data_IF_910934628858
#
_entry.id   IF_910934628858
#
_cell.length_a   1.000
_cell.length_b   1.000
_cell.length_c   1.000
_cell.angle_alpha   90.00
_cell.angle_beta   90.00
_cell.angle_gamma   90.00
#
_symmetry.space_group_name_H-M   'P 1'
#
loop_
_entity.id
_entity.type
_entity.pdbx_description
1 polymer ?
#
# COMPACT_ATOMS: atom_id res chain seq x y z
N UNK A 1 -53.96 20.50 -17.65
CA UNK A 1 -52.45 20.57 -18.46
C UNK A 1 -51.57 19.65 -17.74
N UNK A 2 -52.38 19.01 -16.71
CA UNK A 2 -51.50 18.52 -15.69
C UNK A 2 -50.95 17.04 -15.95
N UNK A 3 -51.54 16.04 -16.85
CA UNK A 3 -50.80 14.45 -16.93
C UNK A 3 -49.40 14.60 -17.57
N UNK A 4 -49.78 15.51 -18.17
CA UNK A 4 -47.72 15.53 -18.83
C UNK A 4 -46.86 15.58 -17.42
N UNK A 5 -46.90 16.76 -17.12
CA UNK A 5 -45.60 17.10 -16.26
C UNK A 5 -45.66 15.21 -14.84
N UNK A 6 -46.50 15.12 -14.86
CA UNK A 6 -46.62 14.10 -13.88
C UNK A 6 -45.75 12.83 -14.36
N UNK A 7 -46.32 12.32 -15.80
CA UNK A 7 -45.91 11.37 -16.86
C UNK A 7 -44.36 11.80 -16.73
N UNK A 8 -43.91 13.12 -17.41
CA UNK A 8 -42.19 13.46 -17.25
C UNK A 8 -41.87 13.09 -16.11
N UNK A 9 -41.96 13.46 -15.00
CA UNK A 9 -41.39 13.15 -13.37
C UNK A 9 -41.70 11.50 -13.16
N UNK A 10 -42.47 10.49 -13.56
CA UNK A 10 -41.89 9.55 -13.59
C UNK A 10 -41.07 8.59 -14.74
N UNK A 11 -40.95 9.44 -15.68
CA UNK A 11 -39.57 8.84 -16.31
C UNK A 11 -38.95 9.14 -16.22
N UNK A 12 -38.53 10.51 -15.63
CA UNK A 12 -36.77 11.48 -14.88
C UNK A 12 -37.09 10.31 -13.74
N UNK A 13 -37.43 10.26 -13.12
CA UNK A 13 -37.07 9.41 -11.91
C UNK A 13 -36.97 7.79 -12.22
N UNK A 14 -37.20 7.24 -13.09
CA UNK A 14 -37.03 5.68 -13.84
C UNK A 14 -35.87 6.24 -13.93
N UNK A 15 -35.63 6.92 -15.42
CA UNK A 15 -34.27 6.72 -15.66
C UNK A 15 -33.02 7.11 -14.74
N UNK A 16 -33.42 8.09 -13.39
CA UNK A 16 -32.36 7.86 -12.27
C UNK A 16 -32.22 6.98 -11.59
N UNK A 17 -33.53 6.02 -11.15
CA UNK A 17 -33.22 4.71 -10.89
C UNK A 17 -31.94 3.50 -11.51
N UNK A 18 -32.76 3.58 -12.83
CA UNK A 18 -31.50 2.96 -14.31
C UNK A 18 -30.23 3.47 -14.13
N UNK A 19 -29.84 4.92 -13.92
CA UNK A 19 -28.79 5.37 -14.09
C UNK A 19 -27.95 4.99 -12.78
N UNK A 20 -28.36 5.14 -11.43
CA UNK A 20 -28.10 5.11 -10.39
C UNK A 20 -27.59 3.46 -10.29
N UNK A 21 -28.61 2.82 -11.07
CA UNK A 21 -28.29 1.19 -11.16
C UNK A 21 -27.00 0.73 -12.02
N UNK A 22 -26.39 1.65 -13.03
CA UNK A 22 -25.48 1.52 -14.06
C UNK A 22 -24.51 1.94 -13.92
N UNK A 23 -24.52 2.86 -12.13
CA UNK A 23 -22.70 3.13 -12.08
C UNK A 23 -21.91 1.76 -12.17
N UNK A 24 -20.86 2.27 -12.73
CA UNK A 24 -19.92 0.86 -12.21
C UNK A 24 -19.62 1.27 -11.21
N UNK A 25 -19.46 -0.09 -9.71
CA UNK A 25 -18.36 0.05 -8.82
C UNK A 25 -17.41 0.68 -9.18
N UNK A 26 -17.48 1.93 -8.31
CA UNK A 26 -16.47 3.03 -8.64
C UNK A 26 -14.84 2.61 -8.60
N UNK A 27 -15.14 2.77 -10.03
CA UNK A 27 -13.42 2.21 -10.39
C UNK A 27 -11.88 2.83 -9.68
N UNK A 28 -11.49 2.84 -8.89
CA UNK A 28 -10.44 3.67 -8.34
C UNK A 28 -8.99 2.85 -8.67
N UNK A 29 -8.13 3.37 -9.12
CA UNK A 29 -6.63 3.48 -9.61
C UNK A 29 -6.23 3.12 -8.43
N UNK A 30 -5.19 2.22 -7.82
CA UNK A 30 -5.10 1.82 -6.57
C UNK A 30 -3.43 1.34 -6.90
N UNK A 31 -2.89 1.38 -6.01
CA UNK A 31 -1.36 0.22 -6.04
C UNK A 31 -1.53 -0.16 -4.88
N UNK A 32 -1.13 -1.28 -4.50
CA UNK A 32 -0.78 -2.26 -3.45
C UNK A 32 0.22 -2.64 -3.21
N UNK A 33 0.66 -1.88 -2.03
CA UNK A 33 1.85 -2.33 -1.12
C UNK A 33 2.17 -3.70 -1.12
N UNK A 34 3.00 -4.43 -0.71
CA UNK A 34 3.07 -5.92 0.24
C UNK A 34 4.34 -5.03 1.22
N UNK A 35 3.66 -5.90 2.63
CA UNK A 35 4.15 -5.81 3.85
C UNK A 35 5.46 -6.49 4.01
N UNK A 36 5.72 -7.61 3.39
CA UNK A 36 6.91 -8.70 3.65
C UNK A 36 8.39 -8.16 2.15
N UNK A 37 7.66 -8.09 1.48
CA UNK A 37 8.65 -7.35 0.03
C UNK A 37 9.03 -5.88 0.17
N UNK A 38 8.18 -4.68 1.07
CA UNK A 38 8.43 -3.80 1.23
C UNK A 38 7.85 -2.78 -0.12
N UNK A 39 7.27 -3.56 -1.08
CA UNK A 39 7.48 -2.68 -2.70
C UNK A 39 5.96 -3.25 -3.10
N UNK A 40 5.66 -2.46 -4.69
CA UNK A 40 4.47 -2.56 -5.16
C UNK A 40 4.48 -3.58 -5.93
N UNK A 41 2.83 -3.75 -5.82
CA UNK A 41 2.35 -4.84 -6.81
C UNK A 41 2.83 -4.65 -8.31
N UNK A 42 3.29 -5.50 -9.06
CA UNK A 42 3.83 -4.81 -10.54
C UNK A 42 3.39 -5.98 -11.44
N UNK A 43 2.84 -5.97 -12.13
CA UNK A 43 2.21 -6.71 -13.35
C UNK A 43 3.00 -6.76 -14.59
N UNK A 44 4.09 -7.21 -14.87
CA UNK A 44 4.67 -7.49 -16.69
C UNK A 44 4.60 -8.39 -17.38
N UNK A 45 3.52 -8.37 -18.60
CA UNK A 45 3.05 -9.57 -19.30
C UNK A 45 2.39 -10.78 -18.34
N UNK A 46 2.98 -11.95 -18.04
CA UNK A 46 2.41 -12.55 -17.68
C UNK A 46 3.16 -12.73 -16.06
N UNK A 47 4.01 -12.38 -15.71
CA UNK A 47 4.69 -12.28 -14.43
C UNK A 47 4.40 -11.13 -14.15
N UNK A 48 4.27 -11.40 -11.96
CA UNK A 48 3.78 -10.58 -10.95
C UNK A 48 4.62 -10.77 -9.98
N UNK A 49 5.49 -9.48 -9.18
CA UNK A 49 6.28 -9.52 -8.37
C UNK A 49 5.92 -8.31 -7.44
N UNK A 50 6.49 -8.33 -6.27
CA UNK A 50 6.24 -6.92 -5.44
C UNK A 50 7.46 -6.89 -5.18
N UNK A 51 8.21 -5.57 -6.01
CA UNK A 51 9.16 -4.57 -6.27
C UNK A 51 8.82 -3.32 -5.81
N UNK A 52 9.91 -2.60 -5.37
CA UNK A 52 10.43 -1.04 -4.83
C UNK A 52 9.71 0.03 -6.35
N UNK A 53 9.23 0.75 -6.36
CA UNK A 53 8.42 1.73 -7.28
C UNK A 53 10.12 2.50 -7.88
N UNK A 54 10.32 2.08 -8.99
CA UNK A 54 11.23 3.38 -9.86
C UNK A 54 10.35 3.80 -10.94
N UNK A 55 11.28 4.96 -11.64
CA UNK A 55 10.67 5.17 -12.83
C UNK A 55 10.55 3.79 -14.58
N UNK A 56 11.14 2.99 -14.34
CA UNK A 56 10.63 2.05 -15.58
C UNK A 56 9.60 0.71 -15.08
N UNK A 57 9.51 0.56 -13.60
CA UNK A 57 8.21 0.14 -13.06
C UNK A 57 7.11 0.83 -12.66
N UNK A 58 6.69 1.96 -12.55
CA UNK A 58 6.04 2.54 -11.53
C UNK A 58 4.82 2.93 -12.57
N UNK A 59 4.63 2.44 -14.15
CA UNK A 59 3.56 2.27 -14.91
C UNK A 59 2.37 0.95 -14.72
N UNK A 60 3.51 -0.21 -14.32
CA UNK A 60 2.77 -1.15 -14.42
C UNK A 60 2.57 -1.72 -12.67
N UNK A 61 2.88 -0.63 -12.33
CA UNK A 61 2.12 -0.92 -10.64
C UNK A 61 0.74 -0.24 -10.27
N UNK A 62 0.34 0.44 -11.18
CA UNK A 62 -1.55 1.13 -11.11
C UNK A 62 -2.57 -0.24 -11.66
N UNK A 63 -3.03 -0.05 -10.41
CA UNK A 63 -3.91 -1.27 -10.57
C UNK A 63 -5.59 -1.15 -10.45
N UNK A 64 -6.16 -1.67 -10.44
CA UNK A 64 -7.56 -1.30 -10.68
C UNK A 64 -8.92 -2.68 -9.47
N UNK A 65 -9.26 -2.29 -8.97
CA UNK A 65 -10.87 -2.72 -8.10
C UNK A 65 -11.24 -2.71 -8.78
N UNK A 66 -12.38 -4.12 -9.78
CA UNK A 66 -13.22 -3.73 -10.06
C UNK A 66 -14.61 -4.98 -9.57
N UNK A 67 -15.40 -4.54 -9.21
CA UNK A 67 -16.32 -5.34 -8.72
C UNK A 67 -17.71 -5.49 -9.98
N UNK A 68 -17.87 -6.62 -9.93
CA UNK A 68 -19.39 -6.64 -11.49
C UNK A 68 -20.80 -6.80 -10.64
N UNK A 69 -20.87 -7.31 -9.28
CA UNK A 69 -21.92 -7.30 -8.34
C UNK A 69 -22.05 -6.76 -7.25
N UNK A 70 -22.55 -6.86 -6.34
CA UNK A 70 -22.43 -6.94 -4.85
C UNK A 70 -21.95 -8.03 -3.89
N UNK A 71 -21.84 -9.00 -4.88
CA UNK A 71 -21.30 -10.14 -4.16
C UNK A 71 -19.89 -10.00 -3.09
N UNK A 72 -18.91 -9.02 -3.11
CA UNK A 72 -18.27 -8.80 -2.72
C UNK A 72 -16.88 -9.12 -2.89
N UNK A 73 -17.18 -9.75 -4.44
CA UNK A 73 -15.78 -9.93 -5.47
C UNK A 73 -15.70 -9.01 -6.33
N UNK A 74 -14.19 -9.27 -6.15
CA UNK A 74 -13.29 -8.36 -7.34
C UNK A 74 -12.37 -8.85 -8.19
N UNK A 75 -12.06 -7.83 -8.78
CA UNK A 75 -10.93 -8.16 -9.77
C UNK A 75 -9.85 -7.47 -9.55
N UNK A 76 -8.69 -7.84 -9.36
CA UNK A 76 -7.48 -6.50 -10.26
C UNK A 76 -7.08 -6.53 -10.96
N UNK A 77 -6.93 -5.81 -11.94
CA UNK A 77 -6.80 -5.28 -12.93
C UNK A 77 -5.65 -4.08 -13.05
N UNK A 78 -4.41 -5.00 -13.66
CA UNK A 78 -3.37 -3.94 -14.00
C UNK A 78 -3.52 -3.28 -14.96
N UNK A 79 -3.36 -2.00 -15.04
CA UNK A 79 -3.77 -1.22 -16.56
C UNK A 79 -2.64 -0.82 -17.63
N UNK A 80 -1.35 -0.94 -16.97
CA UNK A 80 -0.53 -0.53 -17.98
C UNK A 80 -0.37 -1.80 -18.93
N UNK A 81 -0.15 -3.51 -18.41
CA UNK A 81 -0.58 -4.27 -18.98
C UNK A 81 -1.35 -5.54 -19.40
N UNK A 82 -3.33 -4.33 -19.46
CA UNK A 82 -4.37 -5.02 -19.65
C UNK A 82 -4.21 -6.34 -19.11
N UNK A 83 -4.33 -6.78 -18.14
CA UNK A 83 -3.77 -8.03 -17.60
C UNK A 83 -5.12 -7.90 -16.03
N UNK A 84 -5.17 -9.30 -15.44
CA UNK A 84 -6.28 -9.39 -14.60
C UNK A 84 -4.69 -10.38 -13.25
N UNK A 85 -5.06 -9.76 -12.44
CA UNK A 85 -4.09 -10.77 -11.25
C UNK A 85 -4.79 -12.19 -10.97
N UNK A 86 -4.14 -13.36 -11.43
CA UNK A 86 -5.24 -14.92 -11.25
C UNK A 86 -4.54 -15.47 -10.62
N UNK A 87 -4.55 -16.74 -10.06
CA UNK A 87 -4.15 -18.22 -9.78
C UNK A 87 -4.17 -18.74 -11.41
N UNK A 88 -2.70 -19.45 -11.52
CA UNK A 88 -2.59 -20.28 -12.35
C UNK A 88 -3.22 -21.51 -11.59
N UNK A 89 -3.06 -23.18 -12.20
CA UNK A 89 -3.68 -24.28 -11.52
C UNK A 89 -2.91 -24.95 -10.27
N UNK A 90 -1.53 -24.56 -10.33
CA UNK A 90 -0.59 -24.43 -9.23
C UNK A 90 -0.49 -23.12 -8.43
N UNK A 91 -1.75 -22.97 -8.14
CA UNK A 91 -1.65 -21.48 -7.37
C UNK A 91 -0.99 -20.52 -7.00
N UNK A 92 0.31 -20.11 -8.35
CA UNK A 92 1.09 -19.02 -8.70
C UNK A 92 0.21 -17.85 -8.77
N UNK A 93 0.51 -16.65 -8.40
CA UNK A 93 0.04 -15.63 -9.16
C UNK A 93 0.25 -15.34 -10.38
N UNK A 94 -0.37 -14.52 -11.43
CA UNK A 94 0.28 -14.70 -12.86
C UNK A 94 -0.67 -13.66 -13.29
N UNK A 95 -0.11 -12.82 -14.64
CA UNK A 95 -1.51 -12.14 -15.30
C UNK A 95 -2.44 -12.81 -16.61
N UNK A 96 -3.42 -12.53 -16.56
CA UNK A 96 -4.23 -12.82 -17.27
C UNK A 96 -4.42 -11.82 -18.34
N UNK A 97 -4.96 -12.30 -19.85
CA UNK A 97 -5.58 -10.92 -20.25
C UNK A 97 -7.24 -11.09 -20.45
N UNK A 98 -7.77 -9.95 -20.53
CA UNK A 98 -9.54 -9.94 -20.19
C UNK A 98 -9.91 -11.34 -21.10
N UNK A 99 -9.42 -11.80 -21.71
CA UNK A 99 -10.34 -13.19 -22.85
C UNK A 99 -9.99 -14.36 -22.29
N UNK A 100 -8.73 -14.41 -21.33
CA UNK A 100 -9.15 -15.33 -20.36
C UNK A 100 -9.34 -15.37 -19.28
N UNK A 101 -9.95 -14.22 -18.56
CA UNK A 101 -10.30 -14.06 -17.22
C UNK A 101 -11.09 -15.33 -16.90
N UNK A 102 -11.16 -15.38 -15.64
CA UNK A 102 -11.58 -16.48 -14.87
C UNK A 102 -12.17 -16.94 -13.62
N UNK A 103 -12.75 -17.43 -12.87
CA UNK A 103 -13.01 -17.73 -11.66
C UNK A 103 -11.58 -17.76 -10.42
N UNK A 104 -10.62 -17.91 -11.33
CA UNK A 104 -9.36 -18.08 -10.42
C UNK A 104 -9.14 -16.56 -10.44
N UNK A 105 -9.41 -15.59 -11.13
CA UNK A 105 -9.49 -13.86 -11.00
C UNK A 105 -9.81 -13.39 -9.89
N UNK A 106 -10.68 -13.72 -9.13
CA UNK A 106 -11.41 -13.33 -8.36
C UNK A 106 -10.81 -13.48 -6.99
N UNK A 107 -10.65 -12.23 -6.11
CA UNK A 107 -10.77 -12.35 -4.70
C UNK A 107 -11.56 -12.15 -3.60
N UNK A 108 -11.66 -12.11 -2.90
CA UNK A 108 -12.62 -11.36 -1.63
C UNK A 108 -11.18 -10.29 -0.81
N UNK A 109 -11.40 -9.20 -0.66
CA UNK A 109 -10.77 -8.44 0.08
C UNK A 109 -11.14 -7.84 1.69
N UNK A 110 -10.34 -8.85 2.69
CA UNK A 110 -10.19 -9.44 4.19
C UNK A 110 -9.32 -8.46 4.65
N UNK A 111 -10.03 -7.79 5.87
CA UNK A 111 -8.77 -7.13 6.95
C UNK A 111 -8.02 -7.96 7.83
N UNK A 112 -6.63 -8.08 7.90
CA UNK A 112 -6.08 -8.77 8.90
C UNK A 112 -5.66 -7.85 9.70
N UNK A 113 -6.20 -7.70 10.89
CA UNK A 113 -5.63 -6.46 11.53
C UNK A 113 -5.75 -5.10 11.07
N UNK A 114 -4.51 -4.48 10.92
CA UNK A 114 -4.96 -2.83 9.84
C UNK A 114 -4.41 -3.30 8.21
N UNK A 115 -3.73 -4.86 8.28
CA UNK A 115 -3.50 -4.94 6.61
C UNK A 115 -5.42 -5.35 5.50
N UNK A 116 -5.15 -5.01 4.71
CA UNK A 116 -5.89 -5.74 3.51
C UNK A 116 -5.17 -7.44 3.12
N UNK A 117 -5.53 -8.36 2.93
CA UNK A 117 -5.81 -9.60 2.51
C UNK A 117 -6.16 -9.67 1.36
N UNK A 118 -6.05 -10.75 0.22
CA UNK A 118 -6.76 -10.84 -0.83
C UNK A 118 -7.09 -12.19 -1.01
N UNK A 119 -8.30 -13.17 -0.65
CA UNK A 119 -8.42 -14.39 -0.47
C UNK A 119 -8.97 -15.44 -2.23
N UNK A 120 -8.75 -16.06 -2.40
CA UNK A 120 -9.54 -16.70 -3.58
C UNK A 120 -11.08 -16.59 -3.01
N UNK A 121 -11.59 -16.88 -4.39
CA UNK A 121 -13.11 -17.02 -4.32
C UNK A 121 -13.10 -18.15 -4.63
N UNK A 122 -12.29 -18.95 -4.74
CA UNK A 122 -12.02 -20.90 -5.66
C UNK A 122 -11.93 -21.30 -4.38
N UNK A 123 -10.57 -20.72 -3.84
CA UNK A 123 -10.20 -21.75 -2.85
C UNK A 123 -9.16 -21.23 -1.34
N UNK A 124 -10.80 -21.07 -0.71
CA UNK A 124 -10.04 -20.26 1.36
C UNK A 124 -9.09 -20.35 1.72
N UNK A 125 -8.56 -21.33 1.16
CA UNK A 125 -6.71 -21.54 1.61
C UNK A 125 -5.90 -20.77 0.79
N UNK A 126 -6.35 -19.90 -0.27
CA UNK A 126 -5.11 -19.52 -1.17
C UNK A 126 -5.52 -18.04 -1.18
N UNK A 127 -4.37 -17.18 -0.95
CA UNK A 127 -4.10 -15.76 -0.48
C UNK A 127 -3.22 -15.61 -1.16
N UNK A 128 -3.35 -13.90 -2.21
CA UNK A 128 -2.46 -13.53 -2.99
C UNK A 128 -1.21 -13.11 -1.74
N UNK A 129 0.31 -13.25 -2.18
CA UNK A 129 1.19 -12.97 -1.72
C UNK A 129 2.57 -13.22 -1.80
N UNK A 130 3.58 -12.62 -1.97
CA UNK A 130 4.72 -11.77 -1.97
C UNK A 130 5.71 -12.06 -0.75
N UNK A 131 6.63 -12.90 -1.29
CA UNK A 131 8.25 -13.32 -0.27
C UNK A 131 8.78 -11.86 -0.25
N UNK A 132 9.47 -11.85 1.20
CA UNK A 132 10.30 -10.97 1.06
C UNK A 132 11.33 -10.12 -0.20
N UNK A 133 11.39 -11.04 -0.82
CA UNK A 133 12.29 -10.98 -2.55
C UNK A 133 11.41 -10.19 -3.49
N UNK A 134 10.09 -10.33 -3.14
CA UNK A 134 9.44 -9.47 -4.18
C UNK A 134 8.69 -10.61 -4.96
N UNK A 135 8.83 -12.66 -4.68
CA UNK A 135 8.37 -13.25 -5.98
C UNK A 135 7.46 -13.64 -4.78
N UNK A 136 6.58 -13.98 -6.21
CA UNK A 136 5.02 -14.65 -5.60
C UNK A 136 4.59 -15.85 -4.69
N UNK A 137 4.42 -16.08 -3.63
CA UNK A 137 4.00 -17.22 -2.59
C UNK A 137 3.24 -18.02 -3.12
N UNK A 138 3.20 -19.92 -3.51
CA UNK A 138 2.71 -20.66 -3.54
C UNK A 138 2.04 -21.46 -2.79
N UNK A 139 2.28 -21.70 -1.52
CA UNK A 139 1.69 -22.59 -0.25
C UNK A 139 2.11 -21.87 0.77
N UNK A 140 2.38 -22.17 2.26
CA UNK A 140 2.12 -21.91 3.51
C UNK A 140 3.48 -20.70 3.61
N UNK A 141 3.10 -18.97 3.61
CA UNK A 141 4.35 -18.28 3.41
C UNK A 141 4.03 -17.62 4.69
N UNK A 142 4.99 -17.09 5.79
CA UNK A 142 5.07 -16.22 6.96
C UNK A 142 3.39 -15.25 6.57
N UNK A 143 2.66 -14.75 7.45
CA UNK A 143 1.18 -14.53 7.49
C UNK A 143 1.62 -12.97 7.27
N UNK A 144 2.40 -12.30 7.20
CA UNK A 144 2.76 -10.54 7.40
C UNK A 144 3.42 -10.87 5.40
N UNK A 145 3.40 -11.85 4.66
CA UNK A 145 3.86 -11.91 3.36
C UNK A 145 2.49 -12.38 2.56
N UNK A 146 1.16 -12.02 3.07
CA UNK A 146 -0.05 -11.76 2.33
C UNK A 146 -0.94 -10.81 2.66
N UNK A 147 -0.24 -9.70 3.69
CA UNK A 147 -1.16 -8.96 3.89
C UNK A 147 -0.25 -7.23 3.13
N UNK A 148 -1.30 -6.57 2.55
CA UNK A 148 -0.97 -5.54 1.56
C UNK A 148 -1.83 -3.74 2.49
N UNK A 149 -1.22 -3.39 2.07
CA UNK A 149 -1.68 -1.54 1.90
C UNK A 149 -1.67 -1.29 0.56
N UNK A 150 -3.21 -1.08 0.41
CA UNK A 150 -3.82 0.09 -0.96
C UNK A 150 -4.23 1.44 -0.47
N UNK A 151 -3.42 2.05 -1.27
CA UNK A 151 -3.33 3.50 -1.61
C UNK A 151 -3.72 4.13 -3.09
N UNK A 152 -4.12 5.19 -3.09
CA UNK A 152 -4.18 5.61 -4.85
C UNK A 152 -2.67 6.57 -4.95
N UNK A 153 -2.09 5.70 -5.68
CA UNK A 153 -1.36 5.95 -6.64
C UNK A 153 -0.63 7.79 -7.22
N UNK A 154 -1.79 8.15 -7.08
CA UNK A 154 -1.60 9.77 -7.50
C UNK A 154 -2.31 10.58 -6.34
N UNK A 155 -2.03 9.86 -5.30
CA UNK A 155 -2.15 11.16 -4.38
C UNK A 155 -1.07 11.56 -3.69
N UNK A 156 -0.93 13.02 -4.30
CA UNK A 156 0.11 14.09 -3.91
C UNK A 156 -1.10 14.85 -2.51
N UNK A 157 0.21 14.51 -1.67
CA UNK A 157 -0.48 15.23 -0.02
C UNK A 157 0.18 16.88 -0.08
N UNK A 158 1.05 17.16 -1.40
CA UNK A 158 1.09 18.72 -1.48
C UNK A 158 -0.22 19.33 -2.26
N UNK A 159 -0.50 18.45 -3.27
CA UNK A 159 -1.48 18.71 -3.98
C UNK A 159 -2.85 19.11 -3.35
N UNK A 160 -3.13 17.78 -2.51
CA UNK A 160 -4.29 18.10 -1.43
C UNK A 160 -4.07 18.96 -0.28
N UNK A 161 -2.99 18.87 0.02
CA UNK A 161 -3.20 20.39 1.25
C UNK A 161 -2.85 21.91 0.77
N UNK A 162 -2.60 22.15 -0.55
CA UNK A 162 -2.69 23.30 -1.45
C UNK A 162 -3.97 23.78 -1.62
N UNK A 163 -4.71 22.56 -2.18
CA UNK A 163 -6.27 22.85 -2.73
C UNK A 163 -6.95 23.40 -1.08
N UNK A 164 -7.43 22.62 0.00
CA UNK A 164 -7.13 22.32 1.44
C UNK A 164 -7.14 24.14 1.66
N UNK A 165 -5.86 24.38 1.55
CA UNK A 165 -5.38 25.32 2.23
C UNK A 165 -6.00 26.95 1.06
N UNK A 166 -6.12 26.64 0.08
CA UNK A 166 -6.52 27.43 -1.36
C UNK A 166 -8.13 27.80 -0.27
N UNK A 167 -9.28 26.82 -0.68
CA UNK A 167 -10.50 26.70 0.00
C UNK A 167 -10.84 27.28 1.11
N UNK A 168 -10.22 27.45 2.00
CA UNK A 168 -9.99 28.24 3.54
C UNK A 168 -9.70 29.02 3.24
N UNK A 169 -9.41 30.28 2.77
CA UNK A 169 -9.40 31.24 2.10
C UNK A 169 -7.60 31.65 2.35
N UNK A 170 -7.29 32.07 1.81
CA UNK A 170 -5.62 32.52 1.72
C UNK A 170 -5.02 32.72 2.97
N UNK A 171 -4.60 32.06 3.55
CA UNK A 171 -3.71 32.53 4.74
C UNK A 171 -2.38 32.15 4.10
N UNK A 172 -1.62 32.68 3.94
CA UNK A 172 -0.23 32.61 3.28
C UNK A 172 0.35 31.95 4.67
N UNK A 173 1.14 31.28 4.36
CA UNK A 173 2.35 30.22 5.44
C UNK A 173 3.34 31.52 5.79
N UNK A 174 3.37 32.26 6.79
CA UNK A 174 4.07 33.26 7.70
C UNK A 174 5.33 32.08 7.22
N UNK A 175 6.12 32.29 5.96
CA UNK A 175 7.64 31.97 6.05
C UNK A 175 8.11 33.03 6.90
N UNK A 176 8.13 33.16 8.26
CA UNK A 176 8.99 33.91 9.12
C UNK A 176 10.33 34.45 8.56
N UNK A 177 10.64 35.21 7.70
CA UNK A 177 11.73 35.43 7.16
C UNK A 177 12.29 36.75 7.81
N UNK A 178 13.54 36.36 9.49
CA UNK A 178 14.26 36.67 9.90
C UNK A 178 15.12 37.32 9.18
N UNK A 179 14.79 38.80 8.70
CA UNK A 179 15.88 39.32 8.29
C UNK A 179 16.70 39.89 9.37
N UNK A 180 18.13 39.73 8.86
CA UNK A 180 18.89 40.26 10.24
C UNK A 180 19.34 41.95 10.39
N UNK A 181 19.18 42.27 11.39
CA UNK A 181 18.58 43.83 11.43
C UNK A 181 20.36 44.78 11.60
N UNK A 182 20.81 45.39 10.92
CA UNK A 182 22.20 46.22 10.79
C UNK A 182 22.69 46.58 11.88
N UNK A 183 23.70 46.08 12.62
CA UNK A 183 24.25 46.59 13.87
C UNK A 183 25.14 47.10 12.93
N UNK A 184 26.05 48.55 13.62
CA UNK A 184 26.83 49.44 12.91
C UNK A 184 28.73 48.90 13.25
N UNK A 185 29.53 49.06 11.42
CA UNK A 185 30.61 49.20 12.19
C UNK A 185 31.14 49.20 13.48
N UNK A 186 32.41 48.58 13.77
CA UNK A 186 33.79 49.29 14.30
C UNK A 186 35.16 48.43 13.75
N UNK A 187 35.60 49.61 12.91
CA UNK A 187 36.77 48.99 12.81
C UNK A 187 38.16 48.57 13.36
N UNK A 188 39.27 48.13 12.89
CA UNK A 188 40.84 48.33 13.34
C UNK A 188 40.93 47.24 12.10
N UNK A 189 42.20 47.67 11.90
CA UNK A 189 42.79 47.02 10.70
C UNK A 189 44.39 45.96 11.51
N UNK A 190 44.30 44.88 10.25
CA UNK A 190 45.61 45.02 9.46
C UNK A 190 46.17 43.27 9.04
N UNK A 191 46.45 43.51 7.72
CA UNK A 191 47.27 42.39 6.91
C UNK A 191 47.41 40.61 7.59
N UNK A 192 47.28 39.87 6.96
CA UNK A 192 48.25 39.53 5.87
C UNK A 192 47.48 38.51 5.14
N UNK A 193 47.28 38.04 3.68
CA UNK A 193 47.79 37.63 2.43
C UNK A 193 47.43 35.83 2.55
N UNK A 194 46.93 35.02 1.46
CA UNK A 194 47.00 34.00 0.90
C UNK A 194 46.33 32.68 1.49
N UNK A 195 46.00 31.46 1.28
CA UNK A 195 45.87 31.08 -0.16
C UNK A 195 44.51 30.05 -0.22
N UNK A 196 43.76 29.47 -1.06
CA UNK A 196 43.29 28.19 -0.90
C UNK A 196 43.04 27.31 -0.17
N UNK A 197 41.88 26.24 -0.59
CA UNK A 197 41.44 25.27 0.31
C UNK A 197 40.45 25.03 1.27
N UNK A 198 38.94 24.88 1.11
CA UNK A 198 37.52 24.73 2.27
C UNK A 198 37.11 23.92 1.98
N UNK A 199 37.99 22.95 2.61
CA UNK A 199 36.94 21.44 3.06
C UNK A 199 35.27 21.76 2.79
N UNK A 200 34.62 21.34 2.51
CA UNK A 200 33.12 21.24 3.00
C UNK A 200 33.03 19.84 4.08
N UNK A 201 32.33 20.49 5.15
CA UNK A 201 32.01 19.80 6.39
C UNK A 201 30.50 19.57 6.14
N UNK A 202 30.34 18.48 5.61
CA UNK A 202 28.57 17.83 5.97
C UNK A 202 28.49 17.81 7.24
N UNK A 203 27.54 18.42 7.98
CA UNK A 203 26.91 18.17 8.94
C UNK A 203 25.47 17.47 8.77
N UNK A 204 26.18 15.75 9.20
CA UNK A 204 24.44 15.09 9.24
C UNK A 204 23.28 15.38 10.55
N UNK A 205 22.61 15.43 10.49
CA UNK A 205 21.06 15.87 11.35
C UNK A 205 21.01 14.26 11.51
N UNK A 206 21.64 13.31 12.58
CA UNK A 206 20.72 12.55 12.58
C UNK A 206 19.51 12.69 13.56
N UNK A 207 18.18 12.11 13.49
CA UNK A 207 17.16 11.88 13.51
C UNK A 207 17.54 10.45 14.51
N UNK A 208 17.36 11.02 16.00
CA UNK A 208 17.34 9.99 16.98
C UNK A 208 15.64 9.42 17.06
N UNK A 209 15.29 8.24 16.45
CA UNK A 209 14.50 7.01 17.18
C UNK A 209 14.83 7.13 18.71
N UNK A 210 13.68 7.42 19.47
CA UNK A 210 13.55 6.83 20.87
C UNK A 210 13.18 5.59 20.79
N UNK A 211 13.77 4.24 21.34
CA UNK A 211 13.30 2.98 21.61
C UNK A 211 12.52 2.49 22.81
N UNK A 212 11.30 2.27 22.60
CA UNK A 212 11.11 2.17 24.06
C UNK A 212 11.92 0.01 24.44
N UNK A 213 12.41 0.36 25.33
CA UNK A 213 13.28 -1.12 26.13
C UNK A 213 12.45 -1.50 26.84
N UNK A 214 11.45 -2.60 27.24
CA UNK A 214 11.15 -2.89 28.05
C UNK A 214 12.31 -4.08 28.95
N UNK A 215 12.39 -4.24 30.14
CA UNK A 215 13.98 -4.80 30.80
C UNK A 215 12.72 -5.91 31.40
N UNK A 216 13.37 -7.27 31.11
CA UNK A 216 13.37 -8.48 32.18
C UNK A 216 13.64 -8.18 33.29
N UNK A 217 12.51 -8.01 34.22
CA UNK A 217 13.27 -8.86 35.60
C UNK A 217 13.42 -10.39 35.75
N UNK A 218 14.35 -10.55 36.13
CA UNK A 218 14.96 -12.04 36.21
C UNK A 218 14.93 -11.78 38.12
N UNK A 219 14.65 -12.89 38.28
CA UNK A 219 14.76 -13.79 39.83
C UNK A 219 14.45 -15.00 39.63
N UNK A 220 15.62 -15.55 40.05
CA UNK A 220 15.94 -16.86 39.98
C UNK A 220 15.92 -17.52 41.54
N UNK A 221 15.07 -18.76 42.08
CA UNK A 221 15.13 -19.21 42.60
C UNK A 221 14.60 -20.92 42.19
N UNK A 222 16.02 -21.74 42.34
CA UNK A 222 16.01 -23.31 41.61
C UNK A 222 15.09 -24.12 43.05
N UNK A 223 14.39 -25.47 42.52
CA UNK A 223 14.81 -26.59 42.90
C UNK A 223 14.68 -28.03 42.03
N UNK A 224 15.71 -28.56 42.31
CA UNK A 224 16.31 -29.83 41.48
C UNK A 224 15.09 -31.04 41.34
N UNK A 225 15.21 -31.44 40.77
CA UNK A 225 15.35 -33.21 40.31
C UNK A 225 15.62 -33.74 39.00
N UNK A 226 16.27 -34.20 38.24
CA UNK A 226 16.21 -35.52 37.94
C UNK A 226 15.57 -36.01 37.07
N UNK A 227 15.12 -36.91 36.43
CA UNK A 227 16.55 -37.60 35.41
C UNK A 227 16.03 -38.37 34.35
N UNK A 228 16.98 -38.70 33.25
CA UNK A 228 16.34 -39.74 32.11
C UNK A 228 15.43 -39.66 30.95
N UNK A 229 15.29 -39.17 30.01
CA UNK A 229 15.34 -40.10 28.91
C UNK A 229 13.98 -40.41 27.74
N UNK A 230 13.44 -41.02 26.61
CA UNK A 230 12.08 -41.35 26.06
C UNK A 230 11.64 -42.51 26.39
N UNK A 231 10.86 -43.14 25.97
CA UNK A 231 10.21 -44.87 26.02
C UNK A 231 9.13 -44.95 24.60
N UNK A 232 9.20 -45.44 23.63
CA UNK A 232 8.38 -45.49 22.28
C UNK A 232 6.84 -46.67 23.18
N UNK A 233 5.70 -46.84 22.50
CA UNK A 233 4.95 -47.75 22.01
C UNK A 233 3.97 -48.14 23.22
N UNK A 234 2.63 -48.16 22.73
CA UNK A 234 1.92 -49.33 22.45
C UNK A 234 0.86 -49.70 23.81
N UNK A 235 -0.79 -48.94 23.83
CA UNK A 235 -1.60 -49.67 23.41
C UNK A 235 -3.23 -49.12 23.34
N UNK A 236 -3.70 -49.76 22.01
CA UNK A 236 -5.21 -50.52 22.46
C UNK A 236 -5.90 -49.58 22.84
N UNK A 237 -7.10 -49.20 22.79
CA UNK A 237 -8.34 -49.49 22.58
C UNK A 237 -9.21 -49.47 21.11
#
# INVERSE_FOLDING_TARGET
MLPQLAVLAKILCLLMVVMCGAVPAMVRSVSLYSTCSSGNVTVIGRSIKAVVRDDQNAPYQKLTTQSEDFSRKLYIFAEKSQRYICFNERWKPIGLPKKKKNSRCQFYEDYNGSYLTYRSVVNSSRYLGFNKFGKPVKNRGRQECFNFIKYNPHADINHHNNLVNADMGGMDPYVVSRKPSPVMRASKNLLSQTDSTREIVHTTHRYRHRSWKLRPAEKISASRRRLESPLFEANKY
#
